data_IF_364392594382
#
_entry.id   IF_364392594382
#
_cell.length_a   1.000
_cell.length_b   1.000
_cell.length_c   1.000
_cell.angle_alpha   90.00
_cell.angle_beta   90.00
_cell.angle_gamma   90.00
#
_symmetry.space_group_name_H-M   'P 1'
#
loop_
_entity.id
_entity.type
_entity.pdbx_description
1 polymer ?
#
# COMPACT_ATOMS: atom_id res chain seq x y z
N UNK A 1 -20.33 1.65 -13.37
CA UNK A 1 -20.05 0.67 -12.17
C UNK A 1 -18.36 0.73 -12.12
N UNK A 2 -17.71 1.49 -11.57
CA UNK A 2 -16.21 1.92 -11.20
C UNK A 2 -16.18 0.64 -10.03
N UNK A 3 -15.09 0.30 -10.82
CA UNK A 3 -14.07 -0.84 -10.01
C UNK A 3 -13.03 0.02 -8.62
N UNK A 4 -13.68 -0.60 -7.62
CA UNK A 4 -13.03 -0.21 -6.54
C UNK A 4 -11.36 -0.44 -6.78
N UNK A 5 -10.31 -0.14 -6.11
CA UNK A 5 -8.90 -0.39 -6.12
C UNK A 5 -8.41 0.30 -4.80
N UNK A 6 -7.89 -0.90 -4.34
CA UNK A 6 -6.91 -0.70 -3.03
C UNK A 6 -5.70 -0.16 -3.65
N UNK A 7 -4.85 1.27 -3.29
CA UNK A 7 -3.75 1.47 -3.48
C UNK A 7 -2.64 0.77 -2.64
N UNK A 8 -1.37 0.24 -2.73
CA UNK A 8 -0.18 0.05 -1.87
C UNK A 8 1.06 0.90 -2.64
N UNK A 9 1.67 1.44 -1.62
CA UNK A 9 2.68 1.72 -1.49
C UNK A 9 3.98 0.80 -0.72
N UNK A 10 5.04 0.82 -1.30
CA UNK A 10 5.82 -0.03 -1.29
C UNK A 10 7.49 0.76 -0.65
N UNK A 11 7.87 0.00 0.00
CA UNK A 11 9.66 0.56 -0.02
C UNK A 11 10.21 0.55 -1.49
N UNK A 12 11.02 1.66 -2.00
CA UNK A 12 11.70 1.88 -3.01
C UNK A 12 12.52 0.00 -3.34
N UNK A 13 13.00 -0.50 -3.94
CA UNK A 13 13.28 -1.67 -4.57
C UNK A 13 12.61 -2.97 -4.19
N UNK A 14 11.06 -3.15 -3.56
CA UNK A 14 10.69 -3.80 -3.52
C UNK A 14 9.72 -3.84 -4.45
N UNK A 15 8.97 -5.04 -5.25
CA UNK A 15 8.12 -5.03 -6.12
C UNK A 15 7.26 -5.84 -5.81
N UNK A 16 5.87 -5.91 -6.79
CA UNK A 16 5.03 -6.85 -6.47
C UNK A 16 4.69 -8.27 -6.24
N UNK A 17 6.12 -9.16 -7.08
CA UNK A 17 6.78 -10.00 -6.56
C UNK A 17 6.98 -10.43 -5.61
N UNK A 18 7.84 -9.54 -5.08
CA UNK A 18 8.19 -9.67 -3.79
C UNK A 18 7.30 -9.88 -2.66
N UNK A 19 6.15 -9.35 -2.75
CA UNK A 19 4.90 -9.24 -1.75
C UNK A 19 4.35 -10.68 -1.46
N UNK A 20 3.88 -10.66 -0.42
CA UNK A 20 3.68 -12.20 0.21
C UNK A 20 2.15 -12.31 -0.91
N UNK A 21 0.95 -13.38 -0.84
CA UNK A 21 -0.04 -13.47 -2.15
C UNK A 21 -1.12 -12.78 -1.05
N UNK A 22 -0.87 -12.70 0.29
CA UNK A 22 -1.81 -12.37 1.38
C UNK A 22 -1.43 -11.16 2.39
N UNK A 23 -1.72 -9.88 2.67
CA UNK A 23 -1.25 -9.23 3.77
C UNK A 23 -2.44 -9.04 4.24
N UNK A 24 -2.10 -8.95 6.04
CA UNK A 24 -3.11 -8.87 6.61
C UNK A 24 -2.59 -7.28 7.20
N UNK A 25 -3.54 -6.36 7.55
CA UNK A 25 -2.81 -5.02 8.06
C UNK A 25 -3.08 -5.49 9.31
N UNK A 26 -1.85 -4.66 9.77
CA UNK A 26 -0.83 -4.50 11.30
C UNK A 26 -0.14 -6.11 11.84
N UNK A 27 -0.51 -7.38 10.66
CA UNK A 27 0.13 -8.29 11.16
C UNK A 27 1.53 -7.77 10.11
N UNK A 28 2.93 -8.54 11.31
CA UNK A 28 4.25 -8.25 10.31
C UNK A 28 4.31 -9.66 9.88
N UNK A 29 4.86 -9.16 8.82
CA UNK A 29 5.36 -10.23 7.42
C UNK A 29 6.64 -10.27 6.78
N UNK A 30 7.72 -10.87 5.78
CA UNK A 30 8.56 -10.88 5.88
C UNK A 30 9.12 -10.66 4.37
N UNK A 31 10.05 -9.66 3.34
CA UNK A 31 10.19 -9.33 2.61
C UNK A 31 12.09 -9.97 2.51
N UNK A 32 12.63 -10.28 1.41
CA UNK A 32 13.78 -10.66 1.67
C UNK A 32 14.91 -10.90 2.93
N UNK A 33 14.23 -11.52 4.30
CA UNK A 33 15.00 -11.66 5.15
C UNK A 33 14.74 -10.44 6.00
N UNK A 34 13.82 -9.47 5.87
CA UNK A 34 13.66 -8.23 6.65
C UNK A 34 12.04 -8.33 7.39
N UNK A 35 11.89 -7.67 7.84
CA UNK A 35 10.28 -7.61 8.92
C UNK A 35 9.63 -6.36 8.29
N UNK A 36 8.72 -6.13 7.96
CA UNK A 36 7.52 -5.28 7.46
C UNK A 36 6.00 -5.55 8.12
N UNK A 37 5.37 -4.18 7.84
CA UNK A 37 3.98 -4.27 8.20
C UNK A 37 3.49 -3.49 7.41
N UNK A 38 1.62 -3.93 6.83
CA UNK A 38 0.88 -3.05 6.20
C UNK A 38 0.37 -2.41 7.11
N UNK A 39 -0.04 -0.82 6.98
CA UNK A 39 -0.40 -0.72 7.67
C UNK A 39 -1.44 0.46 6.60
N UNK A 40 -2.64 0.52 7.01
CA UNK A 40 -4.03 1.91 6.72
C UNK A 40 -3.53 3.15 6.78
N UNK A 41 -3.53 4.07 5.81
CA UNK A 41 -3.05 5.46 6.36
C UNK A 41 -4.31 6.14 6.03
N UNK A 42 -4.96 6.83 6.77
CA UNK A 42 -6.49 7.47 6.76
C UNK A 42 -5.81 8.81 5.51
N UNK A 43 -6.61 9.43 5.00
CA UNK A 43 -6.13 10.41 3.85
C UNK A 43 -5.19 11.60 4.92
N UNK A 44 -5.99 12.07 6.02
CA UNK A 44 -4.99 13.00 6.66
C UNK A 44 -3.40 13.26 6.70
N UNK A 45 -2.66 12.43 6.35
CA UNK A 45 -1.28 11.88 6.62
C UNK A 45 -0.10 12.09 5.57
N UNK A 46 -1.04 11.99 3.76
CA UNK A 46 -0.18 11.86 2.46
C UNK A 46 -1.23 12.19 1.70
N UNK A 47 0.00 13.32 1.06
CA UNK A 47 -0.18 14.26 -0.04
C UNK A 47 0.56 13.24 -1.22
N UNK A 48 -0.70 12.84 -1.89
CA UNK A 48 -0.51 11.81 -3.32
C UNK A 48 -0.46 12.88 -4.62
N UNK A 49 -0.15 12.98 -4.92
CA UNK A 49 0.49 13.75 -6.48
C UNK A 49 0.09 13.05 -7.27
N UNK A 50 -0.93 12.70 -7.54
CA UNK A 50 -0.74 11.90 -9.23
C UNK A 50 -1.18 13.56 -10.17
N UNK A 51 -0.37 13.55 -11.20
CA UNK A 51 -0.45 14.71 -11.85
C UNK A 51 -1.07 14.87 -12.80
N UNK A 52 -2.49 13.55 -12.92
CA UNK A 52 -3.52 13.65 -13.31
C UNK A 52 -4.53 13.39 -13.08
N UNK A 53 -6.21 13.41 -13.05
CA UNK A 53 -7.45 13.35 -12.50
C UNK A 53 -7.95 12.47 -12.78
N UNK A 54 -7.44 11.11 -11.36
CA UNK A 54 -8.76 10.02 -12.10
C UNK A 54 -9.99 10.06 -10.56
N UNK A 55 -11.00 10.56 -10.78
CA UNK A 55 -12.43 10.87 -10.21
C UNK A 55 -12.91 9.63 -10.37
N UNK A 56 -12.38 8.49 -9.42
CA UNK A 56 -12.77 7.64 -8.97
C UNK A 56 -12.82 7.19 -7.55
N UNK A 57 -13.92 7.68 -7.25
CA UNK A 57 -14.50 7.69 -5.70
C UNK A 57 -13.94 6.28 -5.01
N UNK A 58 -13.27 6.14 -3.72
CA UNK A 58 -12.69 4.80 -2.62
C UNK A 58 -11.60 4.20 -3.20
N UNK A 59 -10.17 4.99 -2.92
CA UNK A 59 -9.10 4.74 -2.71
C UNK A 59 -8.79 4.31 -1.42
N UNK A 60 -8.62 3.34 -0.91
CA UNK A 60 -7.94 2.96 0.39
C UNK A 60 -6.35 2.50 0.08
N UNK A 61 -5.67 3.68 0.72
CA UNK A 61 -4.39 3.92 0.95
C UNK A 61 -3.26 2.98 2.08
N UNK A 62 -2.69 2.04 1.68
CA UNK A 62 -1.98 1.05 2.12
C UNK A 62 -0.61 1.84 2.17
N UNK A 63 0.72 1.77 3.15
CA UNK A 63 1.79 1.74 3.53
C UNK A 63 2.35 0.58 3.79
N UNK A 64 3.39 -0.44 2.92
CA UNK A 64 4.32 -0.76 3.66
C UNK A 64 5.43 -0.32 4.25
N UNK A 65 5.72 -0.53 5.78
CA UNK A 65 6.83 0.17 6.14
C UNK A 65 7.88 -0.96 6.58
N UNK A 66 8.95 -0.85 6.89
CA UNK A 66 10.08 -1.34 7.61
C UNK A 66 9.86 -1.47 8.95
N UNK A 67 9.76 -2.50 10.29
CA UNK A 67 9.65 -2.32 10.94
C UNK A 67 11.01 -2.38 11.88
#
# INVERSE_FOLDING_TARGET
MGRRYDIFQTPKGINQKDLPKKMDIGVPFQINGETYVCEKVDQNNFRIYNNEEDRGSNKHYYVVRKL
#
